data_IF_194251234139
#
_entry.id   IF_194251234139
#
_cell.length_a   1.000
_cell.length_b   1.000
_cell.length_c   1.000
_cell.angle_alpha   90.00
_cell.angle_beta   90.00
_cell.angle_gamma   90.00
#
_symmetry.space_group_name_H-M   'P 1'
#
loop_
_entity.id
_entity.type
_entity.pdbx_description
1 polymer ?
#
# COMPACT_ATOMS: atom_id res chain seq x y z
N UNK A 1 5.11 -1.38 13.50
CA UNK A 1 5.66 -2.82 13.34
C UNK A 1 5.04 -3.62 12.77
N UNK A 2 4.70 -4.11 11.77
CA UNK A 2 3.60 -5.21 11.22
C UNK A 2 4.23 -6.33 11.26
N UNK A 3 5.35 -6.65 12.23
CA UNK A 3 5.89 -8.08 12.67
C UNK A 3 5.12 -8.52 13.25
N UNK A 4 4.43 -10.30 12.57
CA UNK A 4 3.56 -10.78 12.49
C UNK A 4 2.38 -10.80 12.20
N UNK A 5 1.83 -9.84 11.33
CA UNK A 5 1.06 -10.23 10.13
C UNK A 5 1.14 -10.18 9.28
N UNK A 6 2.53 -9.48 8.23
CA UNK A 6 3.17 -9.59 7.46
C UNK A 6 4.45 -10.19 7.30
N UNK A 7 4.71 -10.83 6.49
CA UNK A 7 6.44 -10.98 6.46
C UNK A 7 7.25 -9.80 5.73
N UNK A 8 8.31 -9.25 6.21
CA UNK A 8 9.25 -8.33 5.34
C UNK A 8 9.76 -8.26 4.47
N UNK A 9 9.67 -9.85 3.87
CA UNK A 9 9.68 -10.41 2.20
C UNK A 9 8.58 -9.92 1.37
N UNK A 10 7.47 -10.19 2.04
CA UNK A 10 6.03 -9.73 1.29
C UNK A 10 5.83 -8.09 1.17
N UNK A 11 6.15 -7.48 2.06
CA UNK A 11 6.25 -6.17 1.86
C UNK A 11 7.57 -5.44 0.91
N UNK A 12 8.90 -5.76 1.19
CA UNK A 12 9.64 -5.72 0.17
C UNK A 12 9.58 -6.00 -1.09
N UNK A 13 8.63 -7.31 -1.74
CA UNK A 13 8.46 -7.40 -2.79
C UNK A 13 7.69 -6.27 -3.47
N UNK A 14 6.58 -6.53 -2.56
CA UNK A 14 5.23 -5.48 -2.93
C UNK A 14 5.86 -3.87 -3.03
N UNK A 15 6.52 -3.19 -2.34
CA UNK A 15 6.72 -2.08 -2.53
C UNK A 15 8.02 -2.15 -3.74
N UNK A 16 8.60 -2.91 -4.20
CA UNK A 16 9.32 -3.48 -5.49
C UNK A 16 8.64 -2.92 -6.57
N UNK A 17 7.16 -3.60 -6.75
CA UNK A 17 6.11 -4.18 -7.61
C UNK A 17 5.70 -2.92 -8.01
N UNK A 18 5.86 -1.78 -7.33
CA UNK A 18 5.50 -0.53 -7.27
C UNK A 18 6.39 0.85 -7.63
N UNK A 19 7.87 -0.03 -7.72
CA UNK A 19 8.80 1.31 -8.22
C UNK A 19 8.90 1.69 -9.50
N UNK A 20 8.08 1.29 -10.50
CA UNK A 20 7.82 2.80 -11.51
C UNK A 20 6.33 3.51 -11.54
N UNK A 21 6.44 3.94 -12.44
CA UNK A 21 5.08 4.80 -12.51
C UNK A 21 3.77 3.87 -12.93
N UNK A 22 2.94 3.86 -12.58
CA UNK A 22 1.57 2.96 -13.19
C UNK A 22 1.87 1.53 -13.11
N UNK A 23 2.56 1.11 -12.15
CA UNK A 23 2.86 -0.10 -11.77
C UNK A 23 2.17 -0.84 -10.53
N UNK A 24 1.31 0.08 -9.92
CA UNK A 24 0.65 -0.37 -8.77
C UNK A 24 -0.12 -0.96 -8.78
N UNK A 25 -0.23 -2.32 -8.44
CA UNK A 25 -1.51 -3.21 -8.19
C UNK A 25 -1.90 -3.84 -6.90
N UNK A 26 -3.25 -3.28 -6.16
CA UNK A 26 -3.66 -3.58 -5.44
C UNK A 26 -4.31 -4.97 -5.13
N UNK A 27 -4.32 -5.79 -5.98
CA UNK A 27 -4.84 -6.95 -5.82
C UNK A 27 -3.76 -8.19 -5.12
N UNK A 28 -2.29 -7.47 -5.48
CA UNK A 28 -1.18 -7.81 -4.63
C UNK A 28 -1.12 -7.31 -3.10
N UNK A 29 -1.91 -6.61 -2.73
CA UNK A 29 -2.04 -6.00 -1.34
C UNK A 29 -3.29 -6.31 -0.65
N UNK A 30 -4.16 -6.70 -1.58
CA UNK A 30 -5.36 -7.52 -0.28
C UNK A 30 -5.11 -8.18 0.97
N UNK A 31 -4.23 -8.51 1.53
CA UNK A 31 -3.65 -8.94 2.55
C UNK A 31 -2.95 -7.59 3.67
N UNK A 32 -3.25 -6.15 3.25
CA UNK A 32 -2.97 -5.09 3.90
C UNK A 32 -4.02 -4.33 4.15
N UNK A 33 -5.16 -5.03 3.77
CA UNK A 33 -6.55 -4.08 3.65
C UNK A 33 -6.51 -3.31 5.13
N UNK A 34 -6.54 -4.32 6.34
CA UNK A 34 -6.20 -3.75 7.75
C UNK A 34 -5.44 -2.73 8.10
N UNK A 35 -4.26 -2.52 7.83
CA UNK A 35 -2.97 -1.74 7.63
C UNK A 35 -3.30 -0.03 6.95
N UNK A 36 -4.02 -0.56 5.68
CA UNK A 36 -4.37 0.60 4.82
C UNK A 36 -5.54 1.41 5.15
N UNK A 37 -6.90 0.68 5.93
CA UNK A 37 -7.81 1.37 5.98
C UNK A 37 -7.71 1.89 7.58
N UNK A 38 -7.28 3.00 7.33
CA UNK A 38 -6.53 3.92 8.76
C UNK A 38 -7.81 4.24 9.82
N UNK A 39 -9.19 4.65 9.16
CA UNK A 39 -10.21 4.98 10.20
C UNK A 39 -10.94 4.34 10.15
N UNK A 40 -10.67 2.32 9.68
CA UNK A 40 -11.64 1.40 9.99
C UNK A 40 -12.64 1.05 9.36
N UNK A 41 -13.15 2.55 8.16
CA UNK A 41 -14.69 2.19 7.73
C UNK A 41 -14.76 1.24 6.84
N UNK A 42 -14.14 0.20 7.28
CA UNK A 42 -14.15 -1.11 6.17
C UNK A 42 -14.02 -1.01 4.63
N UNK A 43 -13.27 0.63 3.82
CA UNK A 43 -12.79 1.13 2.69
C UNK A 43 -11.76 1.38 2.94
N UNK A 44 -11.35 1.38 1.77
CA UNK A 44 -9.76 1.94 1.44
C UNK A 44 -10.01 3.09 0.55
N UNK A 45 -10.33 4.65 1.22
CA UNK A 45 -10.38 6.01 0.37
C UNK A 45 -9.29 6.40 0.09
N UNK A 46 -9.56 6.99 -1.20
CA UNK A 46 -8.40 7.45 -2.21
C UNK A 46 -7.30 7.86 -1.95
N UNK A 47 -7.80 8.93 -0.79
CA UNK A 47 -6.58 9.41 -0.01
C UNK A 47 -5.67 8.59 0.85
N UNK A 48 -6.12 7.41 1.82
CA UNK A 48 -5.77 6.46 2.18
C UNK A 48 -5.13 5.24 0.99
N UNK A 49 -5.17 5.32 0.14
CA UNK A 49 -4.52 4.77 -1.48
C UNK A 49 -3.24 5.42 -1.80
N UNK A 50 -3.73 6.74 -2.11
CA UNK A 50 -2.14 7.13 -2.35
C UNK A 50 -1.12 7.87 -1.13
N UNK A 51 -1.43 7.04 -0.42
CA UNK A 51 0.00 7.15 1.06
C UNK A 51 -0.04 5.68 0.96
N UNK A 52 -0.47 4.72 0.24
CA UNK A 52 -0.46 3.03 0.42
C UNK A 52 0.98 2.65 1.02
N UNK A 53 1.84 3.38 -0.08
CA UNK A 53 3.72 2.88 -0.13
C UNK A 53 4.05 3.44 1.42
N UNK A 54 3.54 4.93 1.76
CA UNK A 54 3.99 5.57 2.52
C UNK A 54 3.79 4.66 4.29
N UNK A 55 2.63 4.00 4.08
CA UNK A 55 2.43 3.37 5.35
C UNK A 55 3.39 1.95 5.29
N UNK A 56 3.94 1.91 4.71
CA UNK A 56 5.19 0.44 4.87
C UNK A 56 6.80 0.91 4.76
N UNK A 57 6.52 2.36 3.93
CA UNK A 57 8.15 3.03 3.85
C UNK A 57 8.45 4.56 3.81
N UNK A 58 7.85 5.20 4.88
CA UNK A 58 8.03 6.73 4.89
C UNK A 58 8.75 7.58 3.70
N UNK A 59 9.61 7.01 3.09
CA UNK A 59 10.49 7.39 2.33
C UNK A 59 9.89 7.52 0.79
N UNK A 60 8.62 6.37 0.34
CA UNK A 60 8.28 5.99 -0.53
C UNK A 60 7.15 7.03 -1.69
N UNK A 61 7.19 6.78 -2.59
CA UNK A 61 6.31 8.09 -3.58
C UNK A 61 5.07 7.09 -2.83
N UNK A 62 4.50 9.01 -2.87
CA UNK A 62 2.63 8.36 -3.10
C UNK A 62 2.27 8.10 -4.36
N UNK A 63 1.04 7.27 -4.27
CA UNK A 63 0.70 6.94 -5.65
C UNK A 63 0.08 7.63 -6.33
N UNK A 64 -0.40 8.00 -7.54
CA UNK A 64 -0.59 9.27 -8.70
C UNK A 64 -2.20 8.84 -8.82
N UNK A 65 -2.93 9.93 -9.27
CA UNK A 65 -4.41 9.88 -9.54
C UNK A 65 -4.54 8.51 -10.57
N UNK A 66 -3.75 8.17 -11.52
CA UNK A 66 -3.94 7.29 -12.52
C UNK A 66 -3.98 6.00 -11.33
N UNK A 67 -3.15 5.82 -10.52
CA UNK A 67 -3.07 4.39 -9.90
C UNK A 67 -3.92 4.60 -8.54
N UNK A 68 -4.68 5.28 -8.40
CA UNK A 68 -6.03 5.01 -7.03
C UNK A 68 -7.20 5.65 -7.57
N UNK A 69 -7.59 5.38 -8.77
CA UNK A 69 -8.63 5.51 -10.33
C UNK A 69 -9.04 3.68 -10.09
#
# INVERSE_FOLDING_TARGET
AFAGVLADADIKAALAGCAAAESFNYKTFFKFFAIIDQDHSGFIEEEELKLFLQTFSAGARALSDAETK
#
